data_IF_369106534152
#
_entry.id   IF_369106534152
#
_cell.length_a   1.000
_cell.length_b   1.000
_cell.length_c   1.000
_cell.angle_alpha   90.00
_cell.angle_beta   90.00
_cell.angle_gamma   90.00
#
_symmetry.space_group_name_H-M   'P 1'
#
loop_
_entity.id
_entity.type
_entity.pdbx_description
1 polymer ?
#
# COMPACT_ATOMS: atom_id res chain seq x y z
N UNK A 1 5.99 -45.09 7.07
CA UNK A 1 6.14 -44.62 6.04
C UNK A 1 6.72 -43.20 6.05
N UNK A 2 7.72 -42.60 6.23
CA UNK A 2 8.51 -41.12 6.73
C UNK A 2 7.84 -40.43 5.78
N UNK A 3 6.88 -39.78 5.47
CA UNK A 3 6.34 -38.86 4.55
C UNK A 3 7.60 -37.43 4.63
N UNK A 4 8.65 -37.49 3.88
CA UNK A 4 9.46 -36.65 3.63
C UNK A 4 8.99 -35.58 3.03
N UNK A 5 8.49 -34.48 3.28
CA UNK A 5 8.03 -33.13 2.94
C UNK A 5 8.96 -32.62 2.35
N UNK A 6 9.07 -32.27 0.56
CA UNK A 6 10.34 -32.00 -0.26
C UNK A 6 10.79 -30.52 0.57
N UNK A 7 11.51 -29.83 0.65
CA UNK A 7 11.80 -29.00 0.70
C UNK A 7 11.67 -27.76 -0.03
N UNK A 8 10.28 -26.46 0.39
CA UNK A 8 10.34 -26.00 -0.67
C UNK A 8 10.76 -25.19 -1.38
N UNK A 9 12.83 -25.36 -1.16
CA UNK A 9 13.64 -24.35 -1.97
C UNK A 9 14.84 -25.79 -1.76
N UNK A 10 14.98 -26.67 -2.71
CA UNK A 10 16.03 -27.56 -2.62
C UNK A 10 17.39 -27.13 -2.68
N UNK A 11 18.14 -27.70 -1.99
CA UNK A 11 19.47 -26.96 -1.84
C UNK A 11 20.36 -27.09 -3.42
N UNK A 12 20.13 -27.83 -4.06
CA UNK A 12 20.89 -27.39 -5.63
C UNK A 12 20.02 -26.40 -6.26
N UNK A 13 18.81 -25.33 -5.95
CA UNK A 13 18.56 -24.27 -6.39
C UNK A 13 19.36 -23.18 -5.63
N UNK A 14 19.62 -23.48 -4.90
CA UNK A 14 20.17 -22.53 -3.44
C UNK A 14 21.36 -22.32 -3.34
N UNK A 15 21.98 -23.01 -3.91
CA UNK A 15 23.00 -23.29 -4.61
C UNK A 15 24.18 -22.52 -5.87
N UNK A 16 22.88 -22.68 -6.34
CA UNK A 16 22.48 -21.88 -7.87
C UNK A 16 22.31 -20.29 -7.44
N UNK A 17 21.31 -20.39 -7.01
CA UNK A 17 21.35 -18.42 -6.93
C UNK A 17 21.90 -17.94 -5.58
N UNK A 18 22.79 -18.50 -4.97
CA UNK A 18 24.08 -17.81 -4.73
C UNK A 18 25.22 -17.74 -5.60
N UNK A 19 25.29 -18.33 -6.48
CA UNK A 19 26.40 -18.33 -7.22
C UNK A 19 25.88 -16.98 -8.74
N UNK A 20 25.02 -17.33 -9.33
CA UNK A 20 24.76 -16.43 -10.02
C UNK A 20 24.29 -14.94 -9.25
N UNK A 21 23.85 -14.97 -7.93
CA UNK A 21 23.72 -13.94 -7.51
C UNK A 21 25.19 -13.19 -7.75
N UNK A 22 26.13 -13.77 -7.34
CA UNK A 22 27.85 -13.51 -7.03
C UNK A 22 28.44 -13.33 -7.91
N UNK A 23 27.63 -13.63 -9.47
CA UNK A 23 28.13 -13.04 -10.87
C UNK A 23 27.08 -11.51 -11.23
N UNK A 24 26.36 -11.14 -10.09
CA UNK A 24 25.85 -9.83 -10.26
C UNK A 24 24.77 -9.96 -11.63
N UNK A 25 23.76 -11.03 -11.65
CA UNK A 25 22.98 -11.13 -12.70
C UNK A 25 21.67 -10.11 -11.75
N UNK A 26 20.64 -9.58 -12.27
CA UNK A 26 19.39 -9.76 -12.14
C UNK A 26 18.96 -10.58 -11.59
N UNK A 27 17.87 -10.62 -10.66
CA UNK A 27 16.63 -11.34 -10.13
C UNK A 27 15.88 -12.03 -11.38
N UNK A 28 15.35 -10.92 -12.41
CA UNK A 28 15.27 -11.55 -13.69
C UNK A 28 15.68 -11.96 -14.53
N UNK A 29 17.23 -12.13 -14.67
CA UNK A 29 17.71 -12.95 -15.10
C UNK A 29 18.21 -14.29 -14.59
N UNK A 30 18.11 -14.33 -13.49
CA UNK A 30 18.29 -15.39 -12.51
C UNK A 30 17.60 -16.49 -12.47
N UNK A 31 15.77 -15.82 -13.06
CA UNK A 31 14.45 -16.14 -13.00
C UNK A 31 14.54 -17.21 -14.15
N UNK A 32 15.58 -16.67 -15.60
CA UNK A 32 15.27 -17.30 -16.61
C UNK A 32 16.41 -18.32 -16.52
N UNK A 33 17.21 -18.20 -15.51
CA UNK A 33 18.14 -19.69 -15.77
C UNK A 33 17.90 -20.90 -14.81
N UNK A 34 16.60 -19.78 -13.64
CA UNK A 34 15.86 -21.37 -12.71
C UNK A 34 14.32 -21.15 -13.37
N UNK A 35 13.65 -21.85 -14.13
CA UNK A 35 12.91 -21.93 -15.02
C UNK A 35 11.61 -22.31 -14.24
N UNK A 36 11.67 -23.07 -13.14
CA UNK A 36 11.00 -22.69 -12.03
C UNK A 36 10.71 -21.99 -10.58
N UNK A 37 11.21 -21.30 -10.18
CA UNK A 37 11.34 -20.08 -9.98
C UNK A 37 10.88 -18.76 -10.58
N UNK A 38 9.67 -17.86 -9.68
CA UNK A 38 10.07 -16.84 -9.80
C UNK A 38 10.79 -15.38 -9.75
N UNK A 39 10.84 -13.78 -10.53
CA UNK A 39 11.45 -13.01 -9.88
C UNK A 39 11.27 -13.19 -8.47
N UNK A 40 10.23 -12.61 -7.74
CA UNK A 40 9.52 -12.47 -6.80
C UNK A 40 10.48 -13.51 -5.67
N UNK A 41 10.06 -15.00 -6.23
CA UNK A 41 10.65 -15.87 -5.27
C UNK A 41 12.04 -15.80 -4.96
N UNK A 42 13.26 -15.69 -6.11
CA UNK A 42 14.29 -15.31 -6.16
C UNK A 42 14.74 -13.84 -5.24
N UNK A 43 13.93 -12.48 -5.11
CA UNK A 43 14.47 -11.73 -4.11
C UNK A 43 13.59 -11.96 -2.95
N UNK A 44 12.86 -12.69 -2.60
CA UNK A 44 12.20 -13.52 -1.46
C UNK A 44 13.52 -14.16 -0.89
N UNK A 45 14.08 -15.31 -1.48
CA UNK A 45 14.75 -16.33 -1.13
C UNK A 45 16.29 -15.49 -0.77
N UNK A 46 16.46 -14.20 -1.37
CA UNK A 46 18.16 -13.92 -1.41
C UNK A 46 18.19 -13.15 -0.38
N UNK A 47 16.57 -12.45 0.35
CA UNK A 47 16.86 -11.52 1.38
C UNK A 47 16.82 -12.34 2.66
N UNK A 48 15.97 -13.66 2.50
CA UNK A 48 16.52 -14.64 3.65
C UNK A 48 17.79 -15.02 3.89
N UNK A 49 18.52 -15.42 2.89
CA UNK A 49 19.90 -15.73 2.76
C UNK A 49 20.75 -14.90 3.48
N UNK A 50 20.03 -13.64 3.48
CA UNK A 50 21.33 -12.19 3.67
C UNK A 50 21.84 -11.99 2.89
N UNK A 51 21.90 -12.34 1.48
CA UNK A 51 23.02 -12.09 0.38
C UNK A 51 23.19 -10.43 0.09
N UNK A 52 24.17 -9.82 -0.26
CA UNK A 52 24.53 -8.61 -0.34
C UNK A 52 24.03 -7.67 -1.17
N UNK A 53 22.67 -6.73 -0.29
CA UNK A 53 21.60 -6.17 -1.61
C UNK A 53 22.37 -5.18 -2.73
N UNK A 54 21.78 -5.79 -3.79
CA UNK A 54 22.58 -5.01 -5.11
C UNK A 54 21.60 -3.74 -5.09
N UNK A 55 22.66 -2.60 -5.46
CA UNK A 55 22.37 -0.91 -5.89
C UNK A 55 21.14 -1.39 -6.87
N UNK A 56 20.13 -1.00 -6.94
CA UNK A 56 18.84 -0.88 -7.37
C UNK A 56 19.45 -0.16 -8.68
N UNK A 57 18.84 -0.75 -9.97
CA UNK A 57 18.93 -0.36 -11.33
C UNK A 57 18.27 1.10 -11.60
N UNK A 58 17.51 1.70 -10.42
CA UNK A 58 16.63 2.43 -10.78
C UNK A 58 18.01 4.23 -10.22
N UNK A 59 18.48 4.10 -11.16
CA UNK A 59 19.87 5.26 -11.19
C UNK A 59 19.78 5.20 -12.41
N UNK A 60 19.31 6.16 -12.70
CA UNK A 60 19.31 6.77 -14.28
C UNK A 60 19.34 6.16 -15.36
N UNK A 61 19.21 7.00 -16.79
CA UNK A 61 17.79 6.19 -17.81
C UNK A 61 18.82 6.70 -18.92
N UNK A 62 18.64 6.35 -19.94
CA UNK A 62 19.05 5.82 -21.43
C UNK A 62 18.89 7.47 -22.14
N UNK A 63 19.73 7.89 -23.28
CA UNK A 63 20.52 6.77 -24.08
C UNK A 63 21.60 7.63 -24.03
N UNK A 64 22.58 6.91 -24.46
CA UNK A 64 23.61 7.41 -25.82
C UNK A 64 25.51 7.97 -26.02
N UNK A 65 25.81 7.06 -26.42
CA UNK A 65 27.09 7.91 -26.95
C UNK A 65 28.53 8.20 -26.24
N UNK A 66 29.48 7.31 -25.77
CA UNK A 66 30.94 7.56 -26.79
C UNK A 66 31.62 9.25 -25.71
N UNK A 67 33.04 8.11 -24.84
CA UNK A 67 34.46 9.08 -24.74
C UNK A 67 35.01 9.70 -23.67
N UNK A 68 35.50 9.32 -22.56
CA UNK A 68 36.73 8.86 -21.87
C UNK A 68 36.59 10.60 -21.30
N UNK A 69 37.35 11.09 -20.22
CA UNK A 69 38.56 9.95 -19.32
C UNK A 69 38.75 9.86 -18.13
N UNK A 70 39.42 9.17 -17.35
CA UNK A 70 39.65 8.43 -15.82
C UNK A 70 40.50 9.67 -15.25
N UNK A 71 40.40 10.41 -13.86
CA UNK A 71 40.35 10.93 -12.93
C UNK A 71 41.34 9.98 -11.80
N UNK A 72 42.49 10.34 -11.18
CA UNK A 72 43.10 10.19 -10.66
C UNK A 72 42.96 9.93 -8.85
N UNK A 73 42.82 8.91 -8.07
CA UNK A 73 42.47 9.03 -6.72
C UNK A 73 42.69 10.08 -5.46
N UNK A 74 41.44 10.95 -4.87
CA UNK A 74 41.77 11.69 -4.05
C UNK A 74 42.05 11.76 -2.91
N UNK A 75 43.14 12.02 -1.48
CA UNK A 75 43.04 11.73 -0.46
C UNK A 75 41.88 11.58 0.56
N UNK A 76 42.21 10.89 1.47
CA UNK A 76 41.50 10.53 2.25
C UNK A 76 40.94 11.68 3.34
N UNK A 77 39.58 11.91 3.41
CA UNK A 77 38.92 12.81 4.18
C UNK A 77 38.69 13.01 5.52
N UNK A 78 39.07 13.26 6.34
CA UNK A 78 38.96 13.42 8.17
C UNK A 78 37.62 12.31 8.59
N UNK A 79 37.89 11.74 9.88
CA UNK A 79 36.43 11.19 10.22
C UNK A 79 35.26 11.81 10.62
N UNK A 80 33.65 11.65 10.27
CA UNK A 80 32.42 11.99 10.63
C UNK A 80 32.35 12.13 12.05
N UNK A 81 32.15 13.02 12.69
CA UNK A 81 31.45 12.38 14.12
C UNK A 81 30.36 11.91 14.24
N UNK A 82 30.23 11.12 15.81
CA UNK A 82 29.09 9.98 15.51
C UNK A 82 27.55 10.79 15.31
N UNK A 83 27.01 9.78 14.33
CA UNK A 83 25.58 10.84 14.66
C UNK A 83 25.04 10.31 15.66
N UNK A 84 24.20 11.38 16.63
CA UNK A 84 23.49 11.28 17.77
C UNK A 84 22.40 10.90 16.95
N UNK A 85 21.31 10.15 17.60
CA UNK A 85 20.04 9.74 17.50
C UNK A 85 19.25 11.25 17.60
N UNK A 86 18.78 11.42 16.57
CA UNK A 86 17.74 12.33 16.29
C UNK A 86 16.70 11.92 16.47
N UNK A 87 15.81 11.54 17.64
CA UNK A 87 15.11 11.99 18.03
C UNK A 87 14.12 13.03 17.43
N UNK A 88 13.80 13.62 16.57
CA UNK A 88 13.25 14.68 16.05
C UNK A 88 11.44 14.52 15.55
N UNK A 89 10.84 14.78 16.10
CA UNK A 89 9.43 14.93 15.66
C UNK A 89 9.34 15.50 14.09
N UNK A 90 8.65 14.70 13.10
CA UNK A 90 8.82 15.24 11.57
C UNK A 90 7.61 16.72 11.86
N UNK A 91 8.76 17.38 11.52
CA UNK A 91 8.10 19.09 11.82
C UNK A 91 7.15 19.38 10.28
N UNK A 92 5.91 19.10 10.66
CA UNK A 92 4.63 20.20 10.03
C UNK A 92 4.70 21.25 8.96
N UNK A 93 5.58 22.35 9.63
CA UNK A 93 5.70 23.36 9.76
C UNK A 93 6.28 24.11 8.55
N UNK A 94 6.41 23.69 7.34
CA UNK A 94 6.53 23.79 5.93
C UNK A 94 5.86 23.71 5.25
N UNK A 95 5.02 24.75 4.81
CA UNK A 95 4.29 25.18 3.73
C UNK A 95 3.18 26.59 4.07
N UNK A 96 3.82 27.49 3.22
CA UNK A 96 3.50 28.23 2.54
C UNK A 96 1.55 28.91 2.57
N UNK A 97 1.36 30.35 3.28
CA UNK A 97 0.35 31.36 3.13
C UNK A 97 -0.35 30.79 4.38
N UNK A 98 -1.08 32.41 5.23
CA UNK A 98 -2.22 31.95 5.76
C UNK A 98 -3.90 31.71 4.94
N UNK A 99 -3.60 32.06 4.00
CA UNK A 99 -4.97 31.96 3.09
C UNK A 99 -4.88 30.32 3.21
N UNK A 100 -4.21 29.62 2.98
CA UNK A 100 -3.98 27.98 2.84
C UNK A 100 -4.80 26.98 4.26
N UNK A 101 -4.13 28.05 5.57
CA UNK A 101 -4.38 27.58 6.89
C UNK A 101 -6.16 27.89 6.99
N UNK A 102 -6.45 28.74 6.80
CA UNK A 102 -7.89 29.26 6.61
C UNK A 102 -8.98 28.25 6.18
N UNK A 103 -8.24 27.60 4.96
CA UNK A 103 -8.96 27.27 4.15
C UNK A 103 -8.97 25.67 4.15
N UNK A 104 -7.34 25.06 4.98
CA UNK A 104 -7.78 23.73 5.46
C UNK A 104 -8.79 24.32 6.90
N UNK A 105 -9.01 24.65 7.96
CA UNK A 105 -9.11 24.75 9.03
C UNK A 105 -11.48 24.98 8.50
N UNK A 106 -11.38 25.50 7.53
CA UNK A 106 -13.20 25.84 6.96
C UNK A 106 -13.44 24.51 6.53
N UNK A 107 -12.45 23.74 5.69
CA UNK A 107 -12.87 22.35 5.03
C UNK A 107 -12.79 21.55 6.15
N UNK A 108 -11.67 21.61 7.68
CA UNK A 108 -11.68 20.97 8.54
C UNK A 108 -13.06 20.97 9.36
N UNK A 109 -13.94 22.33 9.41
CA UNK A 109 -14.79 22.59 10.00
C UNK A 109 -16.25 21.98 9.39
N UNK A 110 -16.02 21.95 7.88
CA UNK A 110 -16.92 21.69 7.50
C UNK A 110 -17.20 20.39 7.61
N UNK A 111 -15.83 19.27 7.56
CA UNK A 111 -15.56 18.04 7.95
C UNK A 111 -16.41 17.62 9.06
N UNK A 112 -15.96 17.98 10.21
CA UNK A 112 -16.35 17.77 11.54
C UNK A 112 -17.58 18.16 11.41
N UNK A 113 -18.80 19.51 10.63
CA UNK A 113 -19.83 19.03 10.68
C UNK A 113 -20.99 18.15 9.83
N UNK A 114 -20.44 17.52 9.18
CA UNK A 114 -20.25 16.12 8.18
C UNK A 114 -20.43 14.98 9.37
N UNK A 115 -18.97 14.79 9.49
CA UNK A 115 -18.93 13.68 10.60
C UNK A 115 -19.84 13.66 11.41
N UNK A 116 -20.19 14.77 12.29
CA UNK A 116 -21.22 14.94 13.17
C UNK A 116 -22.85 14.62 12.66
N UNK A 117 -23.27 14.77 11.46
CA UNK A 117 -24.40 14.83 11.40
C UNK A 117 -24.02 13.10 10.61
N UNK A 118 -22.75 12.33 10.29
CA UNK A 118 -23.17 11.00 9.79
C UNK A 118 -23.10 10.10 10.93
N UNK A 119 -23.07 10.96 12.26
CA UNK A 119 -23.24 9.76 13.17
C UNK A 119 -24.86 9.65 13.74
N UNK A 120 -25.12 8.79 12.71
CA UNK A 120 -26.91 8.43 12.46
C UNK A 120 -27.54 7.95 14.15
N UNK A 121 -28.24 8.11 14.76
CA UNK A 121 -29.10 7.43 16.14
C UNK A 121 -29.09 6.14 15.43
N UNK A 122 -28.89 4.73 16.60
CA UNK A 122 -29.08 3.59 16.65
C UNK A 122 -30.88 3.61 15.94
N UNK A 123 -31.12 2.81 15.21
CA UNK A 123 -32.08 1.98 14.30
C UNK A 123 -32.65 1.33 15.10
N UNK A 124 -33.96 0.84 14.53
CA UNK A 124 -34.72 -0.13 15.40
C UNK A 124 -34.32 -1.83 14.83
N UNK A 125 -33.20 -2.01 13.96
CA UNK A 125 -32.05 -2.78 13.31
C UNK A 125 -31.00 -2.82 13.78
N UNK A 126 -30.74 -2.18 14.97
CA UNK A 126 -29.44 -1.65 14.93
C UNK A 126 -28.60 -2.87 15.80
N UNK A 127 -27.73 -3.63 15.42
CA UNK A 127 -26.86 -4.89 16.03
C UNK A 127 -25.38 -4.40 16.68
N UNK A 128 -24.99 -5.08 17.71
CA UNK A 128 -23.65 -4.82 18.19
C UNK A 128 -22.48 -4.94 16.82
N UNK A 129 -21.59 -4.86 17.13
CA UNK A 129 -20.87 -4.48 15.87
C UNK A 129 -20.12 -5.52 16.16
N UNK A 130 -19.57 -6.19 16.97
CA UNK A 130 -18.86 -7.62 17.02
C UNK A 130 -19.43 -9.17 16.88
N UNK A 131 -20.64 -9.13 17.23
CA UNK A 131 -22.00 -10.09 16.57
C UNK A 131 -22.60 -9.90 15.61
N UNK A 132 -21.99 -9.31 14.70
CA UNK A 132 -22.68 -8.65 13.70
C UNK A 132 -22.49 -10.11 12.48
N UNK A 133 -24.04 -10.79 11.66
CA UNK A 133 -24.64 -11.35 11.25
C UNK A 133 -23.61 -10.99 9.58
N UNK A 134 -23.14 -12.04 8.97
CA UNK A 134 -23.29 -11.57 7.35
C UNK A 134 -24.38 -11.53 6.48
N UNK A 135 -24.30 -10.79 5.21
CA UNK A 135 -25.60 -9.91 5.04
C UNK A 135 -25.95 -8.69 5.66
N UNK A 136 -25.86 -8.69 7.17
CA UNK A 136 -25.98 -7.01 7.52
C UNK A 136 -25.02 -5.79 7.63
N UNK A 137 -25.68 -4.74 7.42
CA UNK A 137 -25.09 -3.90 7.26
C UNK A 137 -23.86 -3.24 8.46
N UNK A 138 -22.90 -2.54 7.86
CA UNK A 138 -21.59 -2.82 9.08
C UNK A 138 -21.33 -1.00 9.60
N UNK A 139 -22.50 -0.16 9.08
CA UNK A 139 -22.32 1.14 9.26
C UNK A 139 -22.44 1.54 10.97
N UNK A 140 -21.21 2.12 11.12
CA UNK A 140 -21.65 2.74 13.13
C UNK A 140 -22.56 3.14 12.64
N UNK A 141 -23.63 3.29 14.14
CA UNK A 141 -24.21 4.01 14.43
C UNK A 141 -24.68 4.43 15.80
N UNK A 142 -24.91 5.38 16.72
CA UNK A 142 -24.28 5.72 17.97
C UNK A 142 -23.22 6.37 18.47
N UNK A 143 -22.86 6.18 19.69
CA UNK A 143 -22.19 6.68 20.61
C UNK A 143 -22.06 5.58 21.32
N UNK A 144 -20.94 4.65 21.22
CA UNK A 144 -20.50 3.71 22.67
C UNK A 144 -20.07 4.36 23.68
N UNK A 145 -20.57 4.08 24.71
CA UNK A 145 -19.54 4.53 26.55
C UNK A 145 -18.57 3.64 26.32
N UNK A 146 -18.21 2.58 25.53
CA UNK A 146 -17.49 1.38 25.45
C UNK A 146 -17.14 0.89 24.41
N UNK A 147 -15.82 0.62 24.31
CA UNK A 147 -15.65 0.42 22.85
C UNK A 147 -16.54 -0.79 22.21
N UNK A 148 -16.58 -1.90 23.01
CA UNK A 148 -17.00 -2.78 22.71
C UNK A 148 -18.65 -2.93 22.03
N UNK A 149 -19.45 -1.71 22.88
CA UNK A 149 -20.79 -1.48 22.78
C UNK A 149 -21.18 -0.94 21.45
N UNK A 150 -20.06 -0.47 20.64
CA UNK A 150 -20.43 0.04 19.27
C UNK A 150 -21.25 -0.65 18.74
N UNK A 151 -22.29 -0.10 18.45
CA UNK A 151 -23.54 -0.91 17.24
C UNK A 151 -23.28 -0.52 16.08
N UNK A 152 -23.69 -1.05 15.22
CA UNK A 152 -24.07 -0.96 13.43
C UNK A 152 -25.50 -1.13 12.58
N UNK A 153 -25.44 -0.93 12.00
CA UNK A 153 -27.12 -0.22 11.13
C UNK A 153 -27.53 -1.33 11.07
N UNK A 154 -27.03 -2.72 10.99
CA UNK A 154 -27.47 -4.10 10.96
C UNK A 154 -28.64 -4.37 10.17
N UNK A 155 -29.06 -3.34 9.15
CA UNK A 155 -30.07 -2.91 8.09
C UNK A 155 -29.41 -4.56 7.06
N UNK A 156 -30.18 -4.83 5.65
CA UNK A 156 -30.23 -5.75 4.72
C UNK A 156 -28.58 -5.57 4.18
N UNK A 157 -27.53 -6.07 3.72
CA UNK A 157 -27.24 -5.30 2.48
C UNK A 157 -27.40 -5.36 1.26
N UNK A 158 -26.60 -4.20 0.56
CA UNK A 158 -27.48 -3.73 -0.71
C UNK A 158 -26.75 -4.88 -1.61
N UNK A 159 -27.68 -5.46 -2.41
CA UNK A 159 -26.60 -6.81 -3.40
C UNK A 159 -26.38 -6.06 -4.49
N UNK A 160 -26.91 -4.70 -4.80
CA UNK A 160 -26.44 -4.18 -6.35
C UNK A 160 -24.88 -4.15 -7.08
N UNK A 161 -23.93 -3.91 -5.82
CA UNK A 161 -23.03 -4.05 -5.31
C UNK A 161 -22.17 -5.07 -5.26
N UNK A 162 -20.69 -5.70 -6.11
CA UNK A 162 -19.92 -6.97 -5.74
C UNK A 162 -19.12 -6.66 -4.22
N UNK A 163 -19.48 -7.31 -3.50
CA UNK A 163 -18.96 -7.41 -1.87
C UNK A 163 -19.00 -5.31 -1.26
N UNK A 164 -20.26 -5.47 -1.47
CA UNK A 164 -21.05 -4.79 -0.54
C UNK A 164 -21.02 -4.49 0.96
N UNK A 165 -20.55 -3.84 1.64
CA UNK A 165 -20.84 -4.44 3.09
C UNK A 165 -21.82 -3.15 3.88
N UNK A 166 -22.73 -2.35 3.01
CA UNK A 166 -24.07 -1.66 3.78
C UNK A 166 -25.10 -2.17 3.53
N UNK A 167 -26.37 -1.60 3.65
CA UNK A 167 -27.27 -1.14 3.06
C UNK A 167 -27.15 0.09 2.05
N UNK A 168 -28.27 0.23 0.99
CA UNK A 168 -28.58 1.67 0.08
C UNK A 168 -28.32 2.56 0.48
N UNK A 169 -28.49 3.36 1.52
CA UNK A 169 -28.59 4.78 2.23
C UNK A 169 -27.41 4.51 2.52
N UNK A 170 -26.38 3.63 3.26
CA UNK A 170 -25.58 3.45 4.16
C UNK A 170 -24.24 3.46 2.85
N UNK A 171 -24.27 2.61 1.90
CA UNK A 171 -23.62 2.70 0.65
C UNK A 171 -23.84 4.00 -0.24
N UNK A 172 -24.66 4.88 -0.52
CA UNK A 172 -24.45 6.13 -0.61
C UNK A 172 -23.85 7.41 0.20
N UNK A 173 -23.62 6.79 0.79
CA UNK A 173 -22.72 7.48 1.96
C UNK A 173 -20.70 7.46 1.49
N UNK A 174 -20.69 6.08 2.28
CA UNK A 174 -19.73 5.26 1.71
C UNK A 174 -19.27 5.59 0.85
N UNK A 175 -19.65 5.40 -0.60
CA UNK A 175 -18.74 5.75 -1.95
C UNK A 175 -19.35 6.86 -2.23
N UNK A 176 -18.00 7.42 -3.13
CA UNK A 176 -17.72 8.90 -3.38
C UNK A 176 -18.35 8.92 -5.13
N UNK A 177 -19.27 7.89 -5.61
CA UNK A 177 -19.79 7.71 -7.11
C UNK A 177 -21.78 6.97 -6.50
N UNK A 178 -22.16 7.61 -7.35
CA UNK A 178 -23.31 7.11 -7.57
C UNK A 178 -23.99 6.01 -7.32
N UNK A 179 -23.82 5.24 -6.94
CA UNK A 179 -23.81 3.48 -6.69
C UNK A 179 -24.89 2.74 -7.12
N UNK A 180 -25.73 3.42 -7.44
CA UNK A 180 -26.90 2.76 -8.48
C UNK A 180 -27.00 3.13 -10.47
N UNK A 181 -25.77 3.91 -10.32
CA UNK A 181 -25.08 3.87 -11.47
C UNK A 181 -24.06 3.31 -11.89
N UNK A 182 -24.00 2.58 -13.27
CA UNK A 182 -23.23 1.57 -13.86
C UNK A 182 -21.73 2.29 -13.65
N UNK A 183 -20.74 1.81 -13.41
CA UNK A 183 -19.30 2.32 -13.17
C UNK A 183 -18.86 2.78 -14.52
N UNK A 184 -18.84 3.97 -14.60
CA UNK A 184 -18.50 4.37 -15.75
C UNK A 184 -16.92 4.35 -15.96
N UNK A 185 -16.64 3.80 -17.49
CA UNK A 185 -15.79 3.01 -18.21
C UNK A 185 -14.49 4.30 -18.54
N UNK A 186 -14.40 5.12 -18.01
CA UNK A 186 -13.78 7.08 -17.42
C UNK A 186 -12.23 5.83 -17.31
N UNK A 187 -12.09 5.26 -16.41
CA UNK A 187 -10.85 4.57 -16.16
C UNK A 187 -10.22 4.24 -17.15
N UNK A 188 -10.55 3.35 -18.26
CA UNK A 188 -10.48 3.17 -19.36
C UNK A 188 -9.76 4.59 -20.34
N UNK A 189 -10.66 5.33 -20.43
CA UNK A 189 -10.39 6.38 -21.30
C UNK A 189 -9.38 7.33 -20.49
N UNK A 190 -9.13 7.63 -19.10
CA UNK A 190 -8.31 8.17 -18.42
C UNK A 190 -6.89 7.33 -18.82
N UNK A 191 -7.37 6.18 -18.50
CA UNK A 191 -5.78 5.41 -18.86
C UNK A 191 -5.37 5.58 -20.47
N UNK A 192 -6.67 5.26 -21.60
CA UNK A 192 -6.15 5.48 -22.54
C UNK A 192 -5.44 6.61 -23.21
N UNK A 193 -5.92 7.72 -22.63
CA UNK A 193 -5.35 9.36 -22.62
C UNK A 193 -3.97 9.06 -22.34
N UNK A 194 -3.66 8.47 -21.22
CA UNK A 194 -2.46 8.51 -20.73
C UNK A 194 -1.33 7.71 -21.31
N UNK A 195 -1.63 6.93 -22.34
CA UNK A 195 -0.84 5.70 -22.89
C UNK A 195 -1.02 5.79 -24.18
N UNK A 196 -1.48 7.16 -24.90
CA UNK A 196 -1.50 7.70 -25.89
C UNK A 196 -0.67 9.25 -26.20
N UNK A 197 -0.36 9.44 -25.37
CA UNK A 197 0.89 10.75 -24.97
C UNK A 197 2.08 10.03 -24.69
#
# INVERSE_FOLDING_TARGET
MSSYTAPDWPEADEVTLRTLWGLGLSAGEIAKCLPHRTRSAIIGKAHRLKLPGRPSPLGRGRPASAVKPVRAPRPPKPPKPPKAAVSQPFDLSKSKTDSTAEQRAEKAAAGRLIIKRTIDAANDNSVPMIGRSFGQCAWPVGTPDRAADQMACGAPIYQGIEKCSYCLDHAQRAFARDITQPKPKENLERANRRWAA
#
